data_IF_753389742801
#
_entry.id   IF_753389742801
#
_cell.length_a   1.000
_cell.length_b   1.000
_cell.length_c   1.000
_cell.angle_alpha   90.00
_cell.angle_beta   90.00
_cell.angle_gamma   90.00
#
_symmetry.space_group_name_H-M   'P 1'
#
loop_
_entity.id
_entity.type
_entity.pdbx_description
1 polymer ?
#
# COMPACT_ATOMS: atom_id res chain seq x y z
N UNK A 1 -43.77 -17.94 40.55
CA UNK A 1 -42.48 -17.24 40.58
C UNK A 1 -42.05 -17.89 38.82
N UNK A 2 -41.20 -17.26 38.49
CA UNK A 2 -40.29 -17.51 37.30
C UNK A 2 -40.72 -16.63 36.00
N UNK A 3 -40.35 -15.36 36.57
CA UNK A 3 -39.59 -14.52 35.22
C UNK A 3 -39.59 -14.49 34.14
N UNK A 4 -40.02 -14.22 33.31
CA UNK A 4 -39.47 -14.11 31.64
C UNK A 4 -38.37 -13.27 31.61
N UNK A 5 -37.74 -13.64 31.50
CA UNK A 5 -36.10 -13.09 30.95
C UNK A 5 -35.84 -12.41 29.57
N UNK A 6 -36.61 -10.93 29.10
CA UNK A 6 -36.73 -10.38 28.40
C UNK A 6 -35.40 -10.20 27.77
N UNK A 7 -35.15 -11.04 26.60
CA UNK A 7 -34.21 -10.67 25.93
C UNK A 7 -33.95 -9.34 24.94
N UNK A 8 -33.10 -8.47 25.94
CA UNK A 8 -32.62 -7.05 25.53
C UNK A 8 -31.92 -6.90 24.26
N UNK A 9 -32.32 -6.87 23.33
CA UNK A 9 -31.86 -6.68 21.94
C UNK A 9 -31.41 -5.45 21.78
N UNK A 10 -30.60 -4.60 22.45
CA UNK A 10 -29.92 -3.71 21.93
C UNK A 10 -29.36 -3.35 20.63
N UNK A 11 -30.17 -3.33 19.80
CA UNK A 11 -29.69 -3.17 18.58
C UNK A 11 -28.91 -1.69 18.73
N UNK A 12 -27.23 -2.04 18.70
CA UNK A 12 -26.63 -0.47 18.49
C UNK A 12 -26.82 0.13 17.56
N UNK A 13 -27.77 1.04 18.18
CA UNK A 13 -27.98 2.38 16.49
C UNK A 13 -26.26 2.61 16.62
N UNK A 14 -26.08 2.30 15.23
CA UNK A 14 -24.95 2.83 14.55
C UNK A 14 -24.73 4.33 13.87
N UNK A 15 -24.24 5.00 14.87
CA UNK A 15 -24.71 6.60 14.77
C UNK A 15 -23.78 7.08 13.38
N UNK A 16 -24.52 7.55 12.87
CA UNK A 16 -24.01 8.30 11.17
C UNK A 16 -22.46 9.34 12.07
N UNK A 17 -22.46 9.87 12.47
CA UNK A 17 -21.30 10.13 13.29
C UNK A 17 -20.51 9.85 13.10
N UNK A 18 -20.24 8.68 13.64
CA UNK A 18 -19.29 7.56 14.00
C UNK A 18 -18.86 6.88 12.71
N UNK A 19 -19.87 6.07 11.84
CA UNK A 19 -19.92 6.14 10.49
C UNK A 19 -18.70 6.93 9.52
N UNK A 20 -19.06 7.95 9.56
CA UNK A 20 -18.34 9.06 8.90
C UNK A 20 -16.79 9.63 9.71
N UNK A 21 -16.70 9.12 10.53
CA UNK A 21 -15.86 9.29 11.02
C UNK A 21 -15.02 8.26 10.96
N UNK A 22 -15.17 6.77 11.01
CA UNK A 22 -14.65 5.65 10.42
C UNK A 22 -14.13 5.73 9.28
N UNK A 23 -15.07 6.18 8.19
CA UNK A 23 -14.43 6.47 6.61
C UNK A 23 -13.52 7.72 6.35
N UNK A 24 -13.38 8.75 7.36
CA UNK A 24 -12.34 9.73 7.25
C UNK A 24 -10.95 9.06 7.78
N UNK A 25 -11.03 8.14 8.78
CA UNK A 25 -10.21 7.49 9.20
C UNK A 25 -9.02 6.41 8.41
N UNK A 26 -10.11 5.93 7.42
CA UNK A 26 -10.18 4.84 7.09
C UNK A 26 -9.36 5.00 5.21
N UNK A 27 -10.12 6.05 5.01
CA UNK A 27 -9.95 6.78 3.22
C UNK A 27 -8.42 7.83 3.57
N UNK A 28 -8.11 8.64 4.64
CA UNK A 28 -6.69 9.31 5.36
C UNK A 28 -5.50 8.20 5.85
N UNK A 29 -5.89 6.95 5.79
CA UNK A 29 -4.87 5.81 6.38
C UNK A 29 -3.47 6.06 5.58
N UNK A 30 -2.44 6.31 6.12
CA UNK A 30 -1.11 6.56 5.09
C UNK A 30 -0.68 4.49 5.03
N UNK A 31 -0.65 4.63 3.92
CA UNK A 31 -0.17 2.97 3.85
C UNK A 31 1.45 3.28 3.94
N UNK A 32 2.07 2.20 4.40
CA UNK A 32 3.16 1.71 4.61
C UNK A 32 3.96 2.27 3.40
N UNK A 33 4.77 3.20 3.28
CA UNK A 33 5.54 2.75 1.77
C UNK A 33 6.56 1.61 1.48
N UNK A 34 6.12 0.82 0.63
CA UNK A 34 7.00 -0.49 0.46
C UNK A 34 7.42 0.56 -0.74
N UNK A 35 8.74 -0.37 -0.78
CA UNK A 35 9.40 -0.18 -1.70
C UNK A 35 8.71 -1.02 -3.23
N UNK A 36 8.32 -0.40 -3.81
CA UNK A 36 7.52 -0.61 -5.04
C UNK A 36 8.41 0.14 -6.60
N UNK A 37 9.24 0.65 -5.72
CA UNK A 37 10.69 0.15 -6.99
C UNK A 37 10.88 -1.23 -6.90
N UNK A 38 10.94 -1.62 -8.19
CA UNK A 38 12.00 -2.69 -8.37
C UNK A 38 13.23 -2.37 -8.51
N UNK A 39 13.83 -3.24 -7.29
CA UNK A 39 15.27 -2.86 -7.15
C UNK A 39 15.77 -3.49 -8.56
N UNK A 40 16.27 -1.82 -8.86
CA UNK A 40 16.78 -1.59 -10.10
C UNK A 40 18.14 -1.21 -10.23
N UNK A 41 19.40 -1.62 -10.94
CA UNK A 41 20.66 -0.88 -10.90
C UNK A 41 20.40 -0.40 -11.49
N UNK A 42 20.74 0.77 -11.56
CA UNK A 42 21.18 1.86 -12.44
C UNK A 42 22.77 2.20 -12.99
N UNK A 43 22.11 2.50 -14.24
CA UNK A 43 23.76 2.69 -15.05
C UNK A 43 24.40 3.84 -14.39
N UNK A 44 25.68 3.26 -14.18
CA UNK A 44 26.89 4.25 -13.77
C UNK A 44 26.83 5.46 -14.77
N UNK A 45 26.49 5.61 -15.81
CA UNK A 45 26.92 6.49 -16.72
C UNK A 45 25.96 7.72 -17.02
N UNK A 46 24.73 7.05 -16.98
CA UNK A 46 23.33 7.97 -17.18
C UNK A 46 22.52 8.05 -16.22
N UNK A 47 22.85 6.91 -15.75
CA UNK A 47 21.76 6.92 -13.95
C UNK A 47 20.42 6.19 -14.68
N UNK A 48 19.93 5.73 -15.61
CA UNK A 48 19.19 4.96 -16.62
C UNK A 48 18.83 3.74 -14.87
N UNK A 49 17.45 3.71 -14.49
CA UNK A 49 17.07 2.26 -14.27
C UNK A 49 16.81 1.26 -15.39
N UNK A 50 18.09 -0.08 -14.52
CA UNK A 50 18.13 -1.48 -15.47
C UNK A 50 17.61 -2.32 -14.88
N UNK A 51 16.90 -2.76 -15.42
CA UNK A 51 16.64 -4.11 -14.43
C UNK A 51 17.09 -4.96 -14.04
N UNK A 52 17.17 -5.24 -12.98
CA UNK A 52 18.48 -6.79 -11.70
C UNK A 52 18.34 -8.05 -12.80
N UNK A 53 17.56 -8.39 -13.22
CA UNK A 53 17.23 -10.03 -14.08
C UNK A 53 17.57 -9.82 -15.26
N UNK A 54 18.46 -8.99 -15.71
CA UNK A 54 19.22 -8.73 -17.52
C UNK A 54 20.53 -9.15 -17.62
N UNK A 55 20.80 -9.66 -18.69
CA UNK A 55 22.20 -10.04 -19.32
C UNK A 55 22.72 -8.73 -20.39
N UNK A 56 21.68 -7.44 -20.34
CA UNK A 56 22.61 -6.28 -20.97
C UNK A 56 23.71 -5.84 -20.44
N UNK A 57 24.77 -6.10 -21.69
CA UNK A 57 25.86 -5.89 -21.26
C UNK A 57 26.16 -4.53 -21.92
N UNK A 58 25.32 -3.52 -23.01
CA UNK A 58 24.99 -2.24 -22.69
C UNK A 58 23.82 -1.92 -22.35
N UNK A 59 24.02 -0.29 -21.88
CA UNK A 59 23.01 0.38 -21.82
C UNK A 59 22.21 0.83 -23.11
N UNK A 60 20.73 0.18 -22.85
CA UNK A 60 19.58 0.62 -24.19
C UNK A 60 19.97 2.48 -23.95
N UNK A 61 20.17 3.00 -23.25
CA UNK A 61 19.96 5.02 -22.88
C UNK A 61 21.31 5.68 -23.75
N UNK A 62 22.05 5.07 -23.23
CA UNK A 62 22.75 6.13 -23.81
C UNK A 62 24.48 5.02 -24.36
N UNK A 63 24.16 3.53 -24.66
CA UNK A 63 24.82 2.88 -25.03
C UNK A 63 26.33 2.27 -24.21
N UNK A 64 26.70 3.07 -23.19
CA UNK A 64 27.67 2.46 -22.31
C UNK A 64 27.47 1.16 -22.21
N UNK A 65 28.74 0.35 -21.46
CA UNK A 65 28.66 -0.85 -21.56
C UNK A 65 29.16 -0.81 -19.79
N UNK A 66 27.99 -1.71 -18.86
CA UNK A 66 27.64 -1.63 -17.41
C UNK A 66 28.76 -2.17 -17.14
N UNK A 67 29.73 -2.44 -17.29
CA UNK A 67 31.13 -3.21 -16.58
C UNK A 67 32.21 -2.05 -16.17
#
# INVERSE_FOLDING_TARGET
MQENDKQNSKEEKKNLLDDILANALSSTKKYKKTNAGLETKKCKSCGAARPEDTDLKYCDFCGDQFY
#
